data_IF_659912662401
#
_entry.id   IF_659912662401
#
_cell.length_a   1.000
_cell.length_b   1.000
_cell.length_c   1.000
_cell.angle_alpha   90.00
_cell.angle_beta   90.00
_cell.angle_gamma   90.00
#
_symmetry.space_group_name_H-M   'P 1'
#
loop_
_entity.id
_entity.type
_entity.pdbx_description
1 polymer ?
#
# COMPACT_ATOMS: atom_id res chain seq x y z
N UNK A 1 -4.09 1.46 -12.78
CA UNK A 1 -2.94 0.81 -12.67
C UNK A 1 -3.12 -0.62 -13.14
N UNK A 2 -2.31 -1.22 -14.21
CA UNK A 2 -2.69 -2.39 -14.64
C UNK A 2 -1.16 -3.06 -14.13
N UNK A 3 -1.19 -3.72 -13.33
CA UNK A 3 -0.31 -4.56 -12.55
C UNK A 3 -0.43 -5.78 -13.43
N UNK A 4 0.82 -6.20 -14.12
CA UNK A 4 0.96 -7.19 -14.93
C UNK A 4 0.51 -8.41 -13.68
N UNK A 5 -0.35 -9.86 -15.15
CA UNK A 5 -0.49 -11.08 -14.35
C UNK A 5 0.69 -12.00 -13.65
N UNK A 6 0.86 -12.25 -12.51
CA UNK A 6 2.12 -12.36 -11.58
C UNK A 6 3.05 -13.73 -11.98
N UNK A 7 3.90 -13.65 -12.63
CA UNK A 7 4.41 -14.23 -13.60
C UNK A 7 5.07 -15.40 -11.89
N UNK A 8 5.12 -16.87 -11.98
CA UNK A 8 5.39 -17.46 -11.10
C UNK A 8 7.22 -17.74 -10.45
N UNK A 9 7.26 -17.00 -11.36
CA UNK A 9 9.21 -16.85 -11.50
C UNK A 9 9.82 -15.49 -10.83
N UNK A 10 9.06 -14.46 -10.47
CA UNK A 10 9.30 -13.06 -10.42
C UNK A 10 9.68 -13.11 -8.87
N UNK A 11 11.22 -12.71 -8.41
CA UNK A 11 11.89 -12.57 -7.14
C UNK A 11 10.81 -11.97 -6.38
N UNK A 12 10.91 -12.23 -4.75
CA UNK A 12 10.23 -11.42 -4.03
C UNK A 12 10.41 -10.46 -3.73
N UNK A 13 11.92 -10.39 -4.26
CA UNK A 13 12.40 -8.44 -4.06
C UNK A 13 12.21 -7.54 -4.95
N UNK A 14 11.80 -8.42 -6.13
CA UNK A 14 11.51 -7.31 -7.43
C UNK A 14 10.18 -6.61 -7.50
N UNK A 15 9.34 -8.02 -6.83
CA UNK A 15 7.71 -7.79 -6.36
C UNK A 15 7.76 -6.40 -5.93
N UNK A 16 8.69 -6.70 -4.91
CA UNK A 16 8.39 -5.70 -3.87
C UNK A 16 8.87 -3.81 -3.80
N UNK A 17 9.95 -4.05 -4.99
CA UNK A 17 10.15 -3.27 -5.88
C UNK A 17 9.27 -2.20 -6.51
N UNK A 18 8.13 -3.14 -7.36
CA UNK A 18 6.90 -3.23 -8.49
C UNK A 18 6.02 -2.44 -7.29
N UNK A 19 5.88 -2.86 -5.99
CA UNK A 19 4.96 -2.32 -5.50
C UNK A 19 5.04 -0.92 -4.80
N UNK A 20 6.60 -0.49 -4.21
CA UNK A 20 7.20 0.58 -3.97
C UNK A 20 7.29 1.82 -5.33
N UNK A 21 7.66 1.18 -6.20
CA UNK A 21 7.43 1.96 -7.67
C UNK A 21 5.97 2.19 -7.80
N UNK A 22 4.83 1.55 -7.57
CA UNK A 22 3.39 1.43 -7.62
C UNK A 22 2.86 2.88 -6.96
N UNK A 23 3.80 2.76 -5.47
CA UNK A 23 3.13 3.37 -4.33
C UNK A 23 3.45 4.81 -4.30
N UNK A 24 4.87 5.06 -5.33
CA UNK A 24 5.34 6.43 -5.51
C UNK A 24 4.59 6.87 -6.70
N UNK A 25 4.16 6.24 -7.94
CA UNK A 25 3.67 6.62 -8.90
C UNK A 25 1.92 7.08 -8.59
N UNK A 26 1.80 6.27 -7.49
CA UNK A 26 -0.34 6.55 -7.26
C UNK A 26 0.24 7.72 -6.17
N UNK A 27 0.76 7.63 -5.56
CA UNK A 27 0.39 9.23 -4.41
C UNK A 27 1.60 10.02 -4.32
N UNK A 28 2.61 10.02 -5.33
CA UNK A 28 3.60 11.28 -6.29
C UNK A 28 4.38 11.52 -4.44
N UNK A 29 4.22 12.84 -4.39
CA UNK A 29 4.85 13.55 -3.12
C UNK A 29 3.86 12.93 -1.88
N UNK A 30 2.86 12.81 -1.90
CA UNK A 30 2.43 12.03 -0.70
C UNK A 30 2.65 10.53 0.09
N UNK A 31 3.89 10.44 -0.45
CA UNK A 31 4.66 8.98 0.02
C UNK A 31 6.29 9.30 0.19
N UNK A 32 6.40 8.90 1.24
CA UNK A 32 7.79 9.17 1.51
C UNK A 32 8.24 7.44 2.86
N UNK A 33 9.37 7.80 3.05
CA UNK A 33 9.99 6.80 3.55
C UNK A 33 10.00 5.25 3.31
N UNK A 34 9.88 5.05 2.14
CA UNK A 34 9.50 4.01 1.66
C UNK A 34 10.74 2.35 1.95
N UNK A 35 10.41 1.60 2.92
CA UNK A 35 11.45 0.90 3.19
C UNK A 35 10.81 -0.41 3.27
N UNK A 36 11.93 -1.82 2.06
CA UNK A 36 11.46 -3.24 2.28
C UNK A 36 11.76 -4.02 3.23
N UNK A 37 10.74 -4.87 3.79
CA UNK A 37 11.19 -5.91 4.62
C UNK A 37 10.82 -6.94 4.44
N UNK A 38 11.12 -8.39 5.24
CA UNK A 38 10.11 -9.39 5.50
C UNK A 38 10.59 -10.40 4.19
N UNK A 39 11.56 -10.24 3.28
CA UNK A 39 11.57 -10.38 2.34
C UNK A 39 11.67 -12.35 2.19
N UNK A 40 10.69 -13.28 2.12
CA UNK A 40 10.63 -14.38 1.79
C UNK A 40 10.86 -15.21 0.37
N UNK A 41 11.67 -15.59 -0.23
CA UNK A 41 11.52 -15.97 -1.86
C UNK A 41 12.13 -17.58 -2.23
N UNK A 42 10.86 -18.38 -1.24
CA UNK A 42 11.15 -20.02 -1.38
C UNK A 42 9.88 -20.47 -2.70
N UNK A 43 9.84 -21.69 -2.97
CA UNK A 43 9.54 -21.99 -3.66
C UNK A 43 7.95 -22.47 -3.43
N UNK A 44 7.60 -22.03 -2.81
CA UNK A 44 5.96 -22.49 -1.92
C UNK A 44 5.72 -21.17 -0.79
N UNK A 45 6.84 -20.18 -0.97
CA UNK A 45 6.38 -18.94 -0.17
C UNK A 45 7.07 -17.89 -0.81
N UNK A 46 6.25 -16.68 -1.59
CA UNK A 46 6.95 -15.88 -1.77
C UNK A 46 5.81 -14.48 -0.42
N UNK A 47 6.68 -13.71 0.35
CA UNK A 47 6.30 -13.18 1.16
C UNK A 47 7.13 -11.92 1.23
N UNK A 48 6.66 -10.29 1.16
CA UNK A 48 7.28 -9.06 1.61
C UNK A 48 5.88 -8.28 1.95
N UNK A 49 6.85 -7.44 3.34
CA UNK A 49 6.43 -5.76 3.51
C UNK A 49 6.69 -4.54 2.74
N UNK A 50 6.30 -3.71 2.54
CA UNK A 50 6.90 -2.14 2.66
C UNK A 50 6.35 -1.64 3.64
N UNK A 51 7.21 -1.06 4.40
CA UNK A 51 6.51 0.00 5.09
C UNK A 51 7.20 1.78 4.16
N UNK A 52 6.04 2.36 4.37
CA UNK A 52 6.21 4.07 3.96
C UNK A 52 5.15 4.99 4.73
N UNK A 53 5.63 6.27 4.66
CA UNK A 53 4.63 7.09 5.47
C UNK A 53 3.94 7.78 4.33
N UNK A 54 2.65 7.98 4.48
CA UNK A 54 1.61 8.54 3.54
C UNK A 54 0.75 9.74 4.47
N UNK A 55 1.13 10.84 3.45
CA UNK A 55 0.55 12.49 4.01
C UNK A 55 1.34 12.73 4.40
N UNK A 56 2.26 12.07 5.11
CA UNK A 56 3.42 12.80 6.67
C UNK A 56 2.45 13.01 7.62
N UNK A 57 1.85 11.72 7.89
CA UNK A 57 1.04 11.47 8.76
C UNK A 57 0.42 10.43 9.12
N UNK A 58 0.64 9.08 8.32
CA UNK A 58 0.13 7.71 8.88
C UNK A 58 1.64 7.23 8.16
N UNK A 59 2.20 6.52 9.09
CA UNK A 59 3.36 5.13 8.83
C UNK A 59 2.03 3.93 8.35
N UNK A 60 2.26 3.50 7.27
CA UNK A 60 1.32 2.40 6.38
C UNK A 60 2.67 1.09 6.17
N UNK A 61 1.93 -0.07 6.57
CA UNK A 61 2.76 -1.32 6.16
C UNK A 61 1.77 -1.77 5.18
N UNK A 62 2.11 -2.44 4.63
CA UNK A 62 1.78 -2.94 2.61
C UNK A 62 2.57 -4.81 3.22
N UNK A 63 1.74 -5.06 3.55
CA UNK A 63 2.05 -6.66 3.62
C UNK A 63 1.79 -8.00 2.15
N UNK A 64 2.34 -8.55 1.70
CA UNK A 64 1.94 -9.48 0.57
C UNK A 64 2.41 -10.85 1.22
N UNK A 65 1.65 -11.76 0.82
CA UNK A 65 1.98 -13.06 1.35
C UNK A 65 1.09 -14.14 0.52
N UNK A 66 2.01 -14.53 -0.57
CA UNK A 66 1.15 -15.86 -1.52
C UNK A 66 -0.12 -15.48 -2.59
N UNK A 67 0.09 -14.42 -2.97
CA UNK A 67 -0.67 -13.79 -3.97
C UNK A 67 -1.99 -12.71 -3.44
N UNK A 68 -2.05 -12.62 -2.45
CA UNK A 68 -2.81 -11.68 -1.30
C UNK A 68 -2.23 -10.68 -1.01
N UNK A 69 -2.69 -9.49 -0.57
CA UNK A 69 -2.12 -8.61 -0.01
C UNK A 69 -2.79 -7.25 1.26
N UNK A 70 -2.52 -6.47 2.07
CA UNK A 70 -3.43 -5.86 2.60
C UNK A 70 -2.30 -5.13 2.91
N UNK A 71 -3.22 -3.95 3.39
CA UNK A 71 -2.81 -2.17 4.13
C UNK A 71 -3.07 -2.74 5.78
N UNK A 72 -2.01 -1.79 6.56
CA UNK A 72 -2.38 -1.40 7.75
C UNK A 72 -1.64 0.08 8.35
N UNK A 73 -2.88 0.90 9.06
CA UNK A 73 -2.02 2.04 9.24
C UNK A 73 -1.73 1.75 10.54
N UNK A 74 0.29 2.01 11.08
CA UNK A 74 0.92 1.31 12.19
C UNK A 74 0.88 2.72 13.03
N UNK A 75 0.34 2.08 14.70
CA UNK A 75 0.11 2.86 16.01
C UNK A 75 0.67 1.91 16.49
N UNK A 76 2.01 2.58 16.65
CA UNK A 76 2.94 2.13 17.67
C UNK A 76 3.55 0.39 17.36
N UNK A 77 3.32 -0.60 17.87
CA UNK A 77 3.64 -1.95 18.05
C UNK A 77 2.81 -2.60 17.38
N UNK A 78 0.84 -2.25 17.23
CA UNK A 78 0.16 -2.34 16.72
C UNK A 78 0.15 -1.92 14.69
N UNK A 79 -0.61 -2.49 13.78
CA UNK A 79 -1.00 -2.46 12.74
C UNK A 79 -2.92 -2.36 12.74
N UNK A 80 -3.37 -1.22 12.35
CA UNK A 80 -4.88 -1.50 12.11
C UNK A 80 -5.28 -1.98 10.63
N UNK A 81 -5.98 -2.89 10.19
CA UNK A 81 -5.89 -3.53 8.94
C UNK A 81 -7.13 -2.44 8.17
N UNK A 82 -6.65 -1.74 6.99
CA UNK A 82 -7.59 -1.59 6.08
C UNK A 82 -7.94 -2.49 5.41
N UNK A 83 -9.82 -2.88 5.73
CA UNK A 83 -9.91 -4.20 4.94
C UNK A 83 -10.63 -3.74 3.85
N UNK A 84 -9.61 -4.23 2.10
CA UNK A 84 -10.72 -4.03 1.43
C UNK A 84 -12.19 -4.46 1.21
N UNK A 85 -13.34 -3.64 0.29
CA UNK A 85 -14.35 -4.41 0.19
C UNK A 85 -14.76 -5.83 -0.15
N UNK A 86 -14.86 -6.80 0.94
CA UNK A 86 -14.88 -7.84 0.89
C UNK A 86 -13.57 -8.99 2.11
N UNK A 87 -13.23 -8.41 2.71
CA UNK A 87 -12.19 -9.14 3.50
C UNK A 87 -11.02 -8.31 4.29
N UNK A 88 -10.16 -9.11 5.01
CA UNK A 88 -9.01 -8.70 5.43
C UNK A 88 -7.69 -8.47 4.10
N UNK A 89 -7.86 -9.64 3.39
CA UNK A 89 -6.58 -9.87 2.25
C UNK A 89 -7.68 -9.74 1.27
N UNK A 90 -6.39 -9.06 -0.38
CA UNK A 90 -7.34 -8.99 -1.43
C UNK A 90 -6.28 -9.05 -2.32
N UNK A 91 -6.66 -10.03 -3.25
CA UNK A 91 -5.88 -10.76 -4.73
C UNK A 91 -4.93 -9.92 -5.17
N UNK A 92 -3.78 -10.11 -5.41
CA UNK A 92 -2.82 -8.77 -6.06
C UNK A 92 -3.42 -8.71 -7.29
N UNK A 93 -4.47 -8.87 -8.15
CA UNK A 93 -4.69 -8.21 -9.41
C UNK A 93 -6.34 -7.27 -8.72
N UNK A 94 -6.29 -6.91 -7.74
CA UNK A 94 -7.30 -5.94 -7.08
C UNK A 94 -6.51 -4.67 -6.56
N UNK A 95 -5.17 -4.62 -6.48
CA UNK A 95 -4.14 -3.59 -5.98
C UNK A 95 -4.39 -2.22 -6.49
N UNK A 96 -4.70 -2.00 -7.64
CA UNK A 96 -5.30 -0.64 -7.89
C UNK A 96 -6.61 -0.28 -7.18
N UNK A 97 -7.51 -1.04 -7.13
CA UNK A 97 -9.05 -1.01 -5.99
C UNK A 97 -8.96 -0.53 -4.98
N UNK A 98 -7.77 -1.50 -4.68
CA UNK A 98 -7.32 -1.26 -3.06
C UNK A 98 -6.41 -0.16 -2.38
N UNK A 99 -6.25 0.17 -3.50
CA UNK A 99 -5.10 1.63 -3.45
C UNK A 99 -5.50 2.56 -3.49
N UNK A 100 -6.49 2.94 -4.34
CA UNK A 100 -8.31 4.20 -3.96
C UNK A 100 -8.57 3.98 -3.04
N UNK A 101 -8.89 2.97 -2.36
CA UNK A 101 -9.59 2.88 -1.16
C UNK A 101 -8.60 2.68 0.39
N UNK A 102 -7.53 2.51 -0.05
CA UNK A 102 -6.61 3.28 0.94
C UNK A 102 -6.24 4.72 1.34
N UNK A 103 -6.02 5.21 -0.14
CA UNK A 103 -6.07 6.69 -0.08
C UNK A 103 -7.17 7.30 0.36
N UNK A 104 -8.51 6.73 0.46
CA UNK A 104 -9.86 7.45 0.48
C UNK A 104 -9.92 7.71 1.85
N UNK A 105 -9.42 6.07 2.71
CA UNK A 105 -9.55 5.38 3.96
C UNK A 105 -8.30 6.80 4.76
N UNK A 106 -7.42 7.19 3.89
CA UNK A 106 -6.11 7.75 4.72
C UNK A 106 -6.77 9.16 5.21
N UNK A 107 -7.44 9.51 4.04
CA UNK A 107 -8.22 11.18 3.87
C UNK A 107 -8.90 11.75 4.76
N UNK A 108 -9.65 10.51 5.57
CA UNK A 108 -10.97 10.52 6.08
C UNK A 108 -10.35 10.62 7.63
N UNK A 109 -9.48 10.49 7.81
CA UNK A 109 -8.70 10.47 9.04
C UNK A 109 -7.66 11.32 9.26
N UNK A 110 -7.43 11.98 7.74
CA UNK A 110 -6.35 13.26 8.30
C UNK A 110 -7.24 14.16 8.36
N UNK A 111 -6.99 15.38 9.17
CA UNK A 111 -7.76 16.75 9.28
C UNK A 111 -7.58 17.13 7.94
N UNK A 112 -8.98 18.25 7.59
CA UNK A 112 -8.67 18.57 5.93
C UNK A 112 -7.95 20.15 6.36
N UNK A 113 -7.88 20.61 7.68
CA UNK A 113 -6.86 21.87 7.16
C UNK A 113 -5.28 21.43 7.37
N UNK A 114 -4.97 19.72 7.46
CA UNK A 114 -3.92 19.84 6.95
C UNK A 114 -3.40 19.60 5.43
N UNK A 115 -4.56 18.63 5.23
CA UNK A 115 -4.16 18.51 3.73
C UNK A 115 -4.44 19.84 3.21
N UNK A 116 -5.06 21.24 3.47
CA UNK A 116 -5.11 22.26 2.59
C UNK A 116 -3.65 22.57 2.68
N UNK A 117 -3.44 22.91 3.75
CA UNK A 117 -1.98 23.47 4.07
C UNK A 117 -0.69 22.74 3.46
N UNK A 118 -0.93 21.43 3.01
CA UNK A 118 -0.09 20.77 2.23
C UNK A 118 -0.67 21.03 0.42
N UNK A 119 -1.57 21.43 0.29
CA UNK A 119 -2.44 21.42 -1.15
C UNK A 119 -2.53 20.23 -1.85
N UNK A 120 -2.61 19.29 -0.44
CA UNK A 120 -3.49 17.65 -0.97
C UNK A 120 -4.80 17.51 -0.87
N UNK A 121 -5.57 18.55 -1.02
CA UNK A 121 -7.12 18.95 -1.51
C UNK A 121 -7.46 18.51 -2.71
N UNK A 122 -7.79 17.48 -3.01
CA UNK A 122 -8.38 17.24 -4.86
C UNK A 122 -7.63 15.86 -5.10
N UNK A 123 -8.67 15.28 -5.98
CA UNK A 123 -10.18 15.00 -6.74
C UNK A 123 -10.66 13.47 -5.72
N UNK A 124 -11.50 13.50 -5.01
CA UNK A 124 -12.73 12.66 -5.09
C UNK A 124 -13.37 12.75 -6.85
N UNK A 125 -12.33 11.71 -7.67
CA UNK A 125 -13.66 11.58 -8.75
C UNK A 125 -14.72 11.35 -9.12
N UNK A 126 -15.30 12.18 -9.82
CA UNK A 126 -16.39 12.23 -10.72
C UNK A 126 -17.08 11.38 -11.03
#
# INVERSE_FOLDING_TARGET
MHMHEHRLDTPALDLAKEVASSLRRYFGDRVTALAISNVIDDRNHVEFSVLFEAYSFFPVIFNYDRGFFGFGIVYGDRAVGVEPLGGHWASFGEFGRVLEQLDEELRLRIPDKYLDAKGWVGRSGH
#
